data_IF_499271867953
#
_entry.id   IF_499271867953
#
_cell.length_a   1.000
_cell.length_b   1.000
_cell.length_c   1.000
_cell.angle_alpha   90.00
_cell.angle_beta   90.00
_cell.angle_gamma   90.00
#
_symmetry.space_group_name_H-M   'P 1'
#
loop_
_entity.id
_entity.type
_entity.pdbx_description
1 polymer ?
#
# COMPACT_ATOMS: atom_id res chain seq x y z
N UNK A 1 42.71 33.09 -3.60
CA UNK A 1 43.01 31.81 -2.16
C UNK A 1 41.12 31.03 -2.53
N UNK A 2 41.34 29.47 -2.89
CA UNK A 2 40.02 29.22 -3.05
C UNK A 2 39.67 28.07 -2.45
N UNK A 3 38.20 28.16 -2.34
CA UNK A 3 37.89 27.23 -1.01
C UNK A 3 38.23 25.51 -1.03
N UNK A 4 38.28 25.36 0.33
CA UNK A 4 38.61 23.86 0.99
C UNK A 4 36.96 23.10 1.52
N UNK A 5 36.65 22.02 0.50
CA UNK A 5 36.08 21.57 1.09
C UNK A 5 35.64 20.18 1.93
N UNK A 6 35.24 20.34 3.47
CA UNK A 6 35.55 18.73 4.03
C UNK A 6 34.48 17.97 3.42
N UNK A 7 34.83 16.37 3.58
CA UNK A 7 33.33 15.82 3.72
C UNK A 7 32.79 15.61 5.39
N UNK A 8 31.40 15.80 5.51
CA UNK A 8 31.24 15.15 6.58
C UNK A 8 31.07 13.64 6.96
N UNK A 9 31.67 13.02 8.25
CA UNK A 9 31.18 11.61 8.24
C UNK A 9 30.09 11.48 7.90
N UNK A 10 29.47 10.36 7.32
CA UNK A 10 28.61 9.51 6.72
C UNK A 10 27.91 9.36 8.02
N UNK A 11 27.06 10.09 8.52
CA UNK A 11 26.23 9.37 9.92
C UNK A 11 25.89 8.06 9.69
N UNK A 12 26.42 7.46 10.95
CA UNK A 12 26.28 5.71 10.84
C UNK A 12 25.03 5.27 10.97
N UNK A 13 24.13 5.01 9.90
CA UNK A 13 22.62 4.92 9.95
C UNK A 13 22.20 4.04 11.11
N UNK A 14 21.65 4.44 12.17
CA UNK A 14 20.96 3.92 13.27
C UNK A 14 20.06 2.46 12.21
N UNK A 15 20.67 1.31 12.82
CA UNK A 15 19.33 -0.09 12.31
C UNK A 15 19.17 -1.02 13.24
N UNK A 16 18.10 -1.73 13.20
CA UNK A 16 17.54 -2.59 14.13
C UNK A 16 17.83 -3.82 13.47
N UNK A 17 17.55 -5.13 13.87
CA UNK A 17 17.46 -6.29 13.72
C UNK A 17 15.80 -6.26 13.41
N UNK A 18 15.72 -7.17 12.17
CA UNK A 18 13.60 -7.76 12.06
C UNK A 18 13.33 -8.21 12.42
N UNK A 19 13.59 -8.74 14.04
CA UNK A 19 12.82 -8.90 15.13
C UNK A 19 13.00 -7.99 15.69
N UNK A 20 13.14 -6.69 16.43
CA UNK A 20 12.92 -5.50 16.38
C UNK A 20 12.01 -5.16 16.02
N UNK A 21 12.43 -4.76 15.02
CA UNK A 21 11.26 -3.83 14.24
C UNK A 21 9.93 -4.36 13.91
N UNK A 22 9.93 -5.66 13.64
CA UNK A 22 8.40 -6.49 14.03
C UNK A 22 8.05 -6.49 15.09
N UNK A 23 8.63 -6.06 16.47
CA UNK A 23 7.97 -5.78 17.62
C UNK A 23 7.55 -4.28 18.01
N UNK A 24 8.53 -3.65 17.33
CA UNK A 24 8.31 -2.30 17.70
C UNK A 24 7.03 -1.60 16.57
N UNK A 25 6.74 -2.77 15.49
CA UNK A 25 5.52 -2.36 14.71
C UNK A 25 4.01 -3.13 14.78
N UNK A 26 4.60 -3.92 15.91
CA UNK A 26 3.14 -4.64 16.17
C UNK A 26 3.10 -5.80 14.71
N UNK A 27 3.71 -6.18 14.45
CA UNK A 27 4.06 -7.33 13.10
C UNK A 27 4.17 -8.53 13.52
N UNK A 28 3.58 -9.48 12.68
CA UNK A 28 4.31 -10.78 12.38
C UNK A 28 5.80 -10.42 11.47
N UNK A 29 6.77 -11.80 11.80
CA UNK A 29 7.42 -11.88 10.42
C UNK A 29 7.36 -11.86 9.54
N UNK A 30 5.82 -12.39 8.91
CA UNK A 30 5.36 -12.44 7.33
C UNK A 30 5.27 -11.21 6.69
N UNK A 31 4.65 -10.21 7.72
CA UNK A 31 4.08 -9.31 6.94
C UNK A 31 5.35 -8.04 6.99
N UNK A 32 6.18 -8.19 8.04
CA UNK A 32 7.96 -7.62 7.95
C UNK A 32 8.23 -7.75 6.84
N UNK A 33 8.69 -9.56 6.81
CA UNK A 33 9.15 -9.26 5.02
C UNK A 33 8.74 -9.24 4.34
N UNK A 34 7.57 -9.06 3.90
CA UNK A 34 6.41 -8.44 2.88
C UNK A 34 6.92 -7.09 2.80
N UNK A 35 7.21 -5.91 3.74
CA UNK A 35 7.51 -4.98 3.87
C UNK A 35 8.78 -4.78 3.26
N UNK A 36 9.49 -5.03 3.67
CA UNK A 36 11.28 -5.00 3.47
C UNK A 36 11.68 -5.80 2.00
N UNK A 37 10.34 -6.75 1.14
CA UNK A 37 10.38 -6.71 -0.33
C UNK A 37 9.83 -6.05 -1.15
N UNK A 38 8.87 -5.11 -0.23
CA UNK A 38 8.53 -3.92 -1.26
C UNK A 38 9.28 -2.53 -0.80
N UNK A 39 10.21 -3.27 -0.22
CA UNK A 39 11.21 -1.73 -0.32
C UNK A 39 10.80 -0.94 1.11
N UNK A 40 9.62 -0.58 1.60
CA UNK A 40 9.23 -0.12 2.10
C UNK A 40 9.97 0.30 3.53
N UNK A 41 10.76 -0.61 3.93
CA UNK A 41 12.00 -0.73 5.10
C UNK A 41 13.58 -1.14 4.74
N UNK A 42 14.19 -0.33 3.92
CA UNK A 42 15.52 -0.76 3.51
C UNK A 42 16.33 -1.56 4.12
N UNK A 43 16.82 -2.14 3.55
CA UNK A 43 17.94 -2.97 4.40
C UNK A 43 19.36 -2.15 4.12
N UNK A 44 19.99 -2.00 5.90
CA UNK A 44 20.85 -1.42 6.07
C UNK A 44 22.11 -2.33 5.48
N UNK A 45 21.62 -3.53 6.24
CA UNK A 45 22.71 -4.95 6.18
C UNK A 45 21.98 -6.03 5.73
N UNK A 46 21.74 -6.82 4.50
CA UNK A 46 21.13 -7.72 4.31
C UNK A 46 21.80 -9.51 4.90
N UNK A 47 23.03 -9.25 4.83
CA UNK A 47 23.30 -10.60 5.57
C UNK A 47 23.07 -10.57 6.95
N UNK A 48 23.09 -9.80 7.83
CA UNK A 48 23.02 -9.32 8.92
C UNK A 48 21.27 -9.26 9.19
N UNK A 49 20.37 -9.07 8.39
CA UNK A 49 18.67 -8.85 8.51
C UNK A 49 18.49 -7.46 9.16
N UNK A 50 19.44 -6.71 8.60
CA UNK A 50 19.33 -5.24 9.51
C UNK A 50 18.51 -3.71 8.58
N UNK A 51 17.51 -3.67 9.66
CA UNK A 51 17.07 -2.23 8.79
C UNK A 51 17.14 -1.10 9.14
N UNK A 52 16.54 0.20 8.58
CA UNK A 52 16.88 1.57 9.00
C UNK A 52 16.11 1.86 10.30
N UNK A 53 16.56 1.95 11.13
CA UNK A 53 15.54 2.01 12.71
C UNK A 53 14.67 3.59 12.45
N UNK A 54 15.25 4.91 11.55
CA UNK A 54 14.55 5.79 11.31
C UNK A 54 13.43 5.41 10.56
N UNK A 55 13.08 4.83 9.73
CA UNK A 55 12.05 4.55 8.95
C UNK A 55 11.03 3.44 9.78
N UNK A 56 11.42 2.52 10.79
CA UNK A 56 10.99 1.98 11.49
C UNK A 56 10.13 2.73 12.57
N UNK A 57 10.92 4.37 12.88
CA UNK A 57 10.22 4.96 13.78
C UNK A 57 9.24 5.67 13.70
N UNK A 58 9.10 6.28 12.22
CA UNK A 58 8.08 6.47 11.45
C UNK A 58 7.01 5.91 11.60
N UNK A 59 7.17 4.59 11.55
CA UNK A 59 6.22 4.11 11.08
C UNK A 59 4.86 3.10 12.58
N UNK A 60 5.75 3.18 13.64
CA UNK A 60 5.72 3.25 14.45
C UNK A 60 4.76 4.42 15.36
N UNK A 61 3.57 4.05 16.47
CA UNK A 61 2.57 4.72 16.97
C UNK A 61 1.69 5.38 15.75
N UNK A 62 1.64 5.19 14.43
CA UNK A 62 0.65 5.65 13.63
C UNK A 62 -0.71 5.28 14.13
N UNK A 63 -1.63 5.74 14.25
CA UNK A 63 -3.20 5.42 14.72
C UNK A 63 -3.74 4.53 13.83
N UNK A 64 -4.22 3.75 14.49
CA UNK A 64 -5.61 2.97 14.05
C UNK A 64 -6.89 3.90 13.05
N UNK A 65 -7.00 3.57 12.11
CA UNK A 65 -7.95 4.30 11.17
C UNK A 65 -9.59 3.58 11.66
N UNK A 66 -10.13 4.97 11.64
CA UNK A 66 -11.14 4.09 12.00
C UNK A 66 -12.79 4.21 11.81
N UNK A 67 -13.41 4.18 10.65
CA UNK A 67 -14.61 4.66 10.06
C UNK A 67 -16.15 5.36 11.36
N UNK A 68 -16.22 6.61 11.24
CA UNK A 68 -17.43 7.23 12.05
C UNK A 68 -18.58 6.86 10.74
N UNK A 69 -18.82 7.23 9.99
CA UNK A 69 -19.23 6.78 9.25
C UNK A 69 -19.05 6.34 7.62
N UNK A 70 -20.08 5.82 6.54
CA UNK A 70 -19.37 4.97 5.59
C UNK A 70 -18.92 4.21 5.92
N UNK A 71 -18.07 3.58 4.99
CA UNK A 71 -16.91 2.15 4.63
C UNK A 71 -15.51 2.82 4.02
N UNK A 72 -14.63 2.32 4.42
CA UNK A 72 -13.26 2.34 2.99
C UNK A 72 -13.31 0.76 2.72
N UNK A 73 -13.20 0.94 1.30
CA UNK A 73 -12.62 -0.24 0.44
C UNK A 73 -11.05 -0.17 0.86
N UNK A 74 -10.65 -1.26 0.81
CA UNK A 74 -9.45 -2.05 1.67
C UNK A 74 -8.56 -2.94 0.66
N UNK A 75 -7.55 -2.54 -0.49
CA UNK A 75 -7.22 -3.85 -1.16
C UNK A 75 -5.64 -4.32 -0.09
N UNK A 76 -5.39 -5.42 0.57
CA UNK A 76 -4.41 -5.81 0.76
C UNK A 76 -4.13 -6.63 -0.11
N UNK A 77 -2.18 -5.91 -0.41
CA UNK A 77 -1.75 -6.26 -1.33
C UNK A 77 -0.11 -7.28 -0.69
N UNK A 78 0.17 -7.79 -1.58
CA UNK A 78 1.98 -8.56 -1.08
C UNK A 78 2.97 -7.65 -1.66
N UNK A 79 4.25 -7.73 -1.27
CA UNK A 79 5.82 -7.41 -2.47
C UNK A 79 5.37 -7.17 -3.86
N UNK A 80 5.62 -6.83 -4.61
CA UNK A 80 5.59 -6.74 -5.95
C UNK A 80 6.56 -8.07 -6.54
N UNK A 81 5.87 -8.61 -7.52
CA UNK A 81 6.33 -9.74 -7.89
C UNK A 81 5.88 -9.45 -9.23
N UNK A 82 6.37 -10.08 -10.44
CA UNK A 82 6.11 -10.28 -11.43
C UNK A 82 4.89 -11.16 -12.08
N UNK A 83 4.22 -10.60 -13.03
CA UNK A 83 3.07 -11.22 -13.22
C UNK A 83 3.11 -12.44 -14.01
N UNK A 84 2.42 -13.71 -13.41
CA UNK A 84 3.13 -14.62 -14.36
C UNK A 84 1.57 -15.45 -15.51
N UNK A 85 1.47 -14.01 -16.04
CA UNK A 85 0.30 -14.60 -16.91
C UNK A 85 -0.63 -15.37 -16.82
N UNK A 86 -1.30 -14.98 -15.51
CA UNK A 86 -2.29 -16.04 -14.83
C UNK A 86 -3.62 -15.97 -15.71
N UNK A 87 -4.11 -14.63 -16.06
CA UNK A 87 -5.08 -14.33 -16.57
C UNK A 87 -4.91 -13.41 -18.57
N UNK A 88 -5.72 -14.72 -19.29
CA UNK A 88 -5.85 -14.02 -20.43
C UNK A 88 -5.46 -12.81 -20.99
N UNK A 89 -4.83 -11.87 -21.84
CA UNK A 89 -5.03 -10.71 -22.24
C UNK A 89 -4.50 -9.50 -20.79
N UNK A 90 -4.03 -10.09 -19.79
CA UNK A 90 -3.10 -9.28 -18.71
C UNK A 90 -2.19 -9.19 -19.01
N UNK A 91 -1.77 -7.93 -19.46
CA UNK A 91 -0.87 -7.37 -20.08
C UNK A 91 -0.13 -6.51 -18.88
N UNK A 92 -0.25 -7.01 -17.79
CA UNK A 92 0.56 -6.40 -16.20
C UNK A 92 1.56 -6.99 -16.33
N UNK A 93 3.02 -6.39 -15.92
CA UNK A 93 3.98 -6.55 -15.63
C UNK A 93 4.32 -6.72 -13.83
N UNK A 94 3.59 -6.23 -13.20
CA UNK A 94 3.83 -6.73 -12.12
C UNK A 94 2.05 -6.93 -11.23
N UNK A 95 2.62 -7.60 -9.86
CA UNK A 95 1.20 -7.94 -8.85
C UNK A 95 2.21 -7.63 -7.84
N UNK A 96 1.41 -7.20 -6.91
CA UNK A 96 1.66 -6.40 -5.94
C UNK A 96 2.17 -5.16 -5.64
N UNK A 97 2.87 -4.85 -4.71
CA UNK A 97 3.06 -3.33 -4.61
C UNK A 97 4.87 -2.93 -4.44
N UNK A 98 5.43 -2.67 -4.93
CA UNK A 98 7.25 -1.97 -4.29
C UNK A 98 6.81 -0.37 -4.70
N UNK A 99 7.98 0.31 -4.01
CA UNK A 99 7.75 1.63 -3.27
C UNK A 99 8.58 2.61 -4.60
N UNK A 100 9.47 1.88 -5.79
CA UNK A 100 10.09 1.95 -7.03
C UNK A 100 8.77 2.12 -7.90
N UNK A 101 8.07 1.14 -8.09
CA UNK A 101 6.81 1.24 -9.16
C UNK A 101 6.15 2.75 -9.75
N UNK A 102 6.54 2.79 -11.07
CA UNK A 102 5.63 4.50 -11.13
C UNK A 102 4.16 4.54 -10.88
N UNK A 103 3.54 5.23 -11.35
CA UNK A 103 2.40 5.67 -11.02
C UNK A 103 1.10 5.18 -12.11
N UNK A 104 1.55 4.80 -13.42
CA UNK A 104 1.28 3.36 -13.97
C UNK A 104 1.19 2.28 -13.81
N UNK A 105 2.41 1.63 -13.37
CA UNK A 105 2.50 0.46 -12.88
C UNK A 105 1.69 0.14 -11.63
N UNK A 106 2.04 1.15 -10.45
CA UNK A 106 0.81 0.93 -9.49
C UNK A 106 -0.24 0.96 -9.53
N UNK A 107 -0.96 1.29 -10.25
CA UNK A 107 -2.81 1.71 -10.91
C UNK A 107 -2.79 0.38 -11.21
N UNK A 108 -2.16 -0.07 -12.57
CA UNK A 108 -2.19 -1.33 -12.82
C UNK A 108 -1.75 -2.39 -11.92
N UNK A 109 -0.75 -2.49 -11.25
CA UNK A 109 -1.24 -3.73 -10.11
C UNK A 109 -1.97 -3.85 -9.26
N UNK A 110 -2.39 -2.27 -9.07
CA UNK A 110 -3.59 -2.39 -7.68
C UNK A 110 -4.95 -2.60 -7.75
N UNK A 111 -5.77 -2.08 -9.24
CA UNK A 111 -6.89 -1.70 -9.70
C UNK A 111 -7.74 -3.23 -10.37
N UNK A 112 -6.65 -4.18 -10.49
CA UNK A 112 -7.37 -5.54 -11.09
C UNK A 112 -6.58 -6.48 -10.79
N UNK A 113 -6.91 -8.03 -10.72
CA UNK A 113 -8.31 -8.57 -10.88
C UNK A 113 -8.89 -9.19 -9.47
N UNK A 114 -9.49 -8.38 -8.86
CA UNK A 114 -9.75 -8.83 -7.87
C UNK A 114 -11.37 -9.21 -7.37
N UNK A 115 -11.06 -10.23 -6.57
CA UNK A 115 -11.98 -10.96 -5.73
C UNK A 115 -13.25 -10.18 -4.88
N UNK A 116 -14.19 -9.34 -5.37
CA UNK A 116 -15.14 -8.50 -4.30
C UNK A 116 -16.27 -7.97 -4.48
N UNK A 117 -16.87 -7.15 -4.00
CA UNK A 117 -18.36 -6.82 -4.67
C UNK A 117 -18.21 -5.62 -5.54
N UNK A 118 -18.45 -5.61 -6.47
CA UNK A 118 -17.89 -4.23 -7.08
C UNK A 118 -18.51 -3.16 -6.74
N UNK A 119 -20.12 -2.97 -6.73
CA UNK A 119 -21.43 -2.35 -6.82
C UNK A 119 -20.54 -1.48 -5.06
N UNK A 120 -20.44 -2.29 -4.41
CA UNK A 120 -19.77 -1.72 -2.69
C UNK A 120 -18.52 -0.93 -2.93
N UNK A 121 -17.24 -1.56 -4.07
CA UNK A 121 -16.16 -1.16 -4.10
C UNK A 121 -16.60 0.29 -4.88
N UNK A 122 -17.39 0.06 -5.77
CA UNK A 122 -17.73 1.83 -6.39
C UNK A 122 -18.82 2.91 -5.30
N UNK A 123 -19.28 2.20 -4.43
CA UNK A 123 -20.23 3.32 -3.75
C UNK A 123 -19.36 4.01 -2.93
N UNK A 124 -18.15 3.08 -2.55
CA UNK A 124 -17.32 3.62 -1.04
C UNK A 124 -16.80 4.68 -1.78
N UNK A 125 -16.22 4.83 -3.31
CA UNK A 125 -15.50 6.07 -3.77
C UNK A 125 -14.48 6.06 -3.72
N UNK A 126 -13.43 5.24 -2.42
CA UNK A 126 -12.37 5.53 -1.96
C UNK A 126 -11.65 4.03 -1.90
N UNK A 127 -10.54 3.55 -2.54
CA UNK A 127 -10.02 2.52 -2.77
C UNK A 127 -7.98 2.52 -2.00
N UNK A 128 -8.50 2.49 -0.86
CA UNK A 128 -7.04 1.91 -0.14
C UNK A 128 -6.36 0.89 -0.53
N UNK A 129 -5.02 0.95 -0.99
CA UNK A 129 -4.21 -0.20 -0.98
C UNK A 129 -2.89 -0.07 0.24
N UNK A 130 -3.05 -1.22 0.60
CA UNK A 130 -1.85 -1.39 2.21
C UNK A 130 -1.19 -2.71 1.55
N UNK A 131 -0.23 -2.67 2.37
CA UNK A 131 1.01 -3.90 2.52
C UNK A 131 1.56 -3.90 3.95
N UNK A 132 0.25 -5.04 4.47
CA UNK A 132 0.62 -5.81 5.74
C UNK A 132 -0.49 -4.70 6.23
N UNK A 133 -0.18 -3.53 7.47
CA UNK A 133 -1.39 -2.68 7.70
C UNK A 133 -1.32 -1.37 6.87
N UNK A 134 0.03 -1.04 6.39
CA UNK A 134 -0.06 -0.26 5.69
C UNK A 134 -0.12 0.74 4.99
N UNK A 135 -1.11 2.00 4.57
CA UNK A 135 -1.42 2.52 3.22
C UNK A 135 -0.34 2.72 2.50
N UNK A 136 -0.41 2.62 1.14
CA UNK A 136 1.03 2.71 0.53
C UNK A 136 0.55 3.51 -1.13
N UNK A 137 -0.82 3.05 -1.04
CA UNK A 137 -1.71 4.36 -1.90
C UNK A 137 -3.39 4.67 -1.75
N UNK A 138 -4.04 5.49 -2.21
CA UNK A 138 -5.04 6.02 -2.24
C UNK A 138 -5.65 6.63 -3.95
N UNK A 139 -6.86 5.87 -4.20
CA UNK A 139 -7.55 6.44 -5.37
C UNK A 139 -9.06 6.60 -5.16
N UNK A 140 -9.51 7.69 -5.65
CA UNK A 140 -10.83 7.92 -6.00
C UNK A 140 -11.40 7.05 -6.88
N UNK A 141 -12.41 6.28 -6.92
CA UNK A 141 -13.00 5.96 -7.95
C UNK A 141 -14.52 6.88 -7.95
N UNK A 142 -14.95 7.02 -9.46
CA UNK A 142 -15.90 7.20 -9.99
C UNK A 142 -17.01 6.34 -10.03
N UNK A 143 -18.75 7.25 -10.02
CA UNK A 143 -19.64 5.96 -10.47
C UNK A 143 -19.31 4.63 -11.42
N UNK A 144 -18.71 4.96 -12.48
CA UNK A 144 -18.99 4.26 -13.75
C UNK A 144 -17.15 3.71 -13.97
N UNK A 145 -16.70 3.67 -12.49
CA UNK A 145 -15.43 3.08 -11.92
C UNK A 145 -15.37 1.46 -12.56
N UNK A 146 -16.27 1.26 -13.02
CA UNK A 146 -16.02 -0.69 -12.87
C UNK A 146 -15.95 -0.88 -14.35
N UNK A 147 -14.31 -1.16 -14.70
CA UNK A 147 -14.17 -1.31 -15.97
C UNK A 147 -14.44 -2.29 -17.13
N UNK A 148 -14.17 -3.92 -15.78
CA UNK A 148 -14.87 -5.28 -16.41
C UNK A 148 -14.79 -6.13 -15.51
N UNK A 149 -14.68 -7.62 -15.71
CA UNK A 149 -14.50 -8.77 -14.92
C UNK A 149 -14.18 -9.84 -15.71
N UNK A 150 -13.34 -10.50 -15.42
CA UNK A 150 -12.61 -11.83 -15.64
C UNK A 150 -12.93 -13.01 -15.16
N UNK A 151 -13.80 -14.42 -15.91
CA UNK A 151 -13.76 -15.56 -14.57
C UNK A 151 -13.05 -16.40 -15.23
N UNK A 152 -11.80 -16.94 -14.20
CA UNK A 152 -11.26 -17.86 -14.82
C UNK A 152 -11.90 -19.57 -14.83
N UNK A 153 -11.53 -20.86 -15.64
CA UNK A 153 -12.17 -21.62 -15.85
C UNK A 153 -12.11 -22.45 -14.73
N UNK A 154 -11.17 -21.95 -13.76
CA UNK A 154 -10.76 -22.93 -12.66
C UNK A 154 -11.35 -22.14 -11.29
N UNK A 155 -12.09 -20.95 -11.47
CA UNK A 155 -13.03 -20.61 -10.38
C UNK A 155 -14.07 -20.08 -10.36
N UNK A 156 -14.97 -20.55 -9.42
CA UNK A 156 -16.38 -20.24 -9.27
C UNK A 156 -16.77 -18.89 -8.74
N UNK A 157 -15.97 -17.98 -9.39
CA UNK A 157 -16.54 -16.39 -9.30
C UNK A 157 -15.91 -15.97 -10.02
N UNK A 158 -16.30 -14.43 -10.01
CA UNK A 158 -15.88 -13.16 -10.76
C UNK A 158 -14.66 -12.76 -10.27
N UNK A 159 -13.73 -11.88 -11.00
CA UNK A 159 -13.07 -10.80 -10.86
C UNK A 159 -13.15 -9.19 -11.64
N UNK A 160 -13.07 -8.36 -10.56
CA UNK A 160 -13.60 -7.26 -11.46
C UNK A 160 -11.95 -6.07 -11.41
N UNK A 161 -12.20 -5.09 -12.42
CA UNK A 161 -11.10 -4.01 -12.57
C UNK A 161 -11.54 -2.90 -12.70
N UNK A 162 -11.16 -2.12 -11.77
CA UNK A 162 -11.49 -0.54 -11.23
C UNK A 162 -10.72 0.27 -12.33
N UNK A 163 -11.27 1.59 -12.61
CA UNK A 163 -10.41 2.54 -12.94
C UNK A 163 -10.26 3.70 -11.75
N UNK A 164 -9.25 4.49 -11.29
CA UNK A 164 -9.32 5.24 -10.65
C UNK A 164 -8.42 6.45 -11.04
N UNK A 165 -8.22 7.60 -10.04
CA UNK A 165 -7.63 9.14 -9.83
C UNK A 165 -6.50 8.32 -8.72
N UNK A 166 -5.47 8.48 -8.99
CA UNK A 166 -4.25 7.97 -7.81
C UNK A 166 -4.00 9.69 -6.84
N UNK A 167 -4.51 9.39 -5.87
CA UNK A 167 -4.46 10.79 -4.79
C UNK A 167 -3.58 10.73 -4.22
N UNK A 168 -2.92 9.44 -3.93
CA UNK A 168 -1.52 9.94 -2.59
C UNK A 168 -0.56 8.36 -2.81
N UNK A 169 0.24 8.12 -2.51
CA UNK A 169 1.37 6.90 -2.95
C UNK A 169 2.12 7.01 -1.62
N UNK A 170 3.21 6.33 -1.71
CA UNK A 170 4.33 5.94 -0.86
C UNK A 170 5.27 5.92 -1.47
N UNK A 171 6.20 6.05 -1.71
CA UNK A 171 7.67 6.13 -2.44
C UNK A 171 8.59 5.70 -1.27
N UNK A 172 9.89 5.74 -1.99
CA UNK A 172 10.89 5.06 -0.82
C UNK A 172 11.40 6.04 -0.19
N UNK A 173 11.91 5.39 1.42
CA UNK A 173 12.04 5.71 2.74
C UNK A 173 10.76 6.41 3.51
N UNK A 174 9.88 5.39 2.55
CA UNK A 174 7.81 5.75 3.17
C UNK A 174 7.86 7.47 2.91
N UNK A 175 7.74 8.07 2.04
CA UNK A 175 7.64 9.32 2.38
C UNK A 175 6.05 9.62 1.30
N UNK A 176 5.23 9.98 1.95
CA UNK A 176 3.82 10.09 1.18
C UNK A 176 4.16 11.19 0.18
N UNK A 177 3.42 11.15 -1.17
CA UNK A 177 3.24 12.10 -1.78
C UNK A 177 1.74 12.01 -2.14
N UNK A 178 1.05 13.35 -2.31
CA UNK A 178 0.04 13.59 -2.65
C UNK A 178 -0.39 14.22 -3.97
N UNK A 179 -1.23 13.67 -4.89
CA UNK A 179 -1.15 14.04 -6.06
C UNK A 179 -1.74 15.99 -6.12
N UNK A 180 -1.19 16.61 -7.54
CA UNK A 180 -1.30 18.09 -7.63
C UNK A 180 -3.02 18.12 -7.69
N UNK A 181 -3.79 16.89 -8.29
CA UNK A 181 -5.21 16.74 -8.41
C UNK A 181 -6.35 16.14 -7.79
N UNK A 182 -5.64 16.26 -6.24
CA UNK A 182 -6.33 15.75 -4.95
C UNK A 182 -7.21 16.88 -4.63
N UNK A 183 -8.40 16.78 -4.21
CA UNK A 183 -9.45 17.78 -4.33
C UNK A 183 -9.32 18.41 -2.98
N UNK A 184 -9.51 19.47 -3.01
CA UNK A 184 -9.39 20.41 -1.39
C UNK A 184 -10.29 19.39 0.12
N UNK A 185 -11.32 19.43 -0.71
CA UNK A 185 -12.16 18.86 0.49
C UNK A 185 -11.90 17.19 0.55
N UNK A 186 -10.72 16.98 -0.09
CA UNK A 186 -10.01 15.31 0.81
C UNK A 186 -8.94 15.11 0.76
N UNK A 187 -8.47 15.97 1.12
CA UNK A 187 -7.00 16.31 1.49
C UNK A 187 -6.66 15.80 2.84
N UNK A 188 -7.82 16.11 3.87
CA UNK A 188 -7.73 16.22 5.35
C UNK A 188 -8.31 14.30 5.46
N UNK A 189 -9.02 13.63 4.51
CA UNK A 189 -9.62 12.02 4.87
C UNK A 189 -8.19 11.42 4.00
N UNK A 190 -7.70 12.05 3.06
CA UNK A 190 -6.34 10.98 2.18
C UNK A 190 -5.01 11.52 3.48
N UNK A 191 -4.76 12.58 3.74
CA UNK A 191 -3.95 12.19 4.87
C UNK A 191 -4.29 11.65 5.56
N UNK A 192 -5.18 11.40 6.58
CA UNK A 192 -5.65 10.60 7.69
C UNK A 192 -5.45 9.07 7.36
N UNK A 193 -6.32 9.05 6.51
CA UNK A 193 -5.95 7.33 5.70
C UNK A 193 -4.42 6.89 5.68
N UNK A 194 -3.40 7.63 4.81
CA UNK A 194 -1.75 7.39 4.13
C UNK A 194 -1.01 7.41 5.84
N UNK A 195 -1.47 8.50 6.59
CA UNK A 195 -0.94 8.28 8.08
C UNK A 195 -1.59 7.81 9.10
N UNK A 196 -2.46 6.41 9.07
CA UNK A 196 -2.75 5.51 9.95
C UNK A 196 -2.53 3.93 9.83
N UNK A 197 -2.38 3.11 10.76
CA UNK A 197 -2.42 1.98 10.30
C UNK A 197 -3.83 1.23 9.82
N UNK A 198 -4.43 0.60 8.99
CA UNK A 198 -5.67 0.16 8.41
C UNK A 198 -5.65 -2.08 8.63
N UNK A 199 -6.66 -1.88 9.25
CA UNK A 199 -6.81 -3.48 10.22
C UNK A 199 -8.53 -3.92 8.86
N UNK A 200 -8.49 -4.59 8.54
CA UNK A 200 -9.87 -5.48 7.59
C UNK A 200 -9.86 -6.54 7.89
N UNK A 201 -10.63 -6.99 8.25
CA UNK A 201 -11.20 -8.56 8.03
C UNK A 201 -11.44 -9.03 7.01
N UNK A 202 -11.32 -9.88 5.98
CA UNK A 202 -12.00 -10.17 4.74
C UNK A 202 -11.11 -11.24 4.35
N UNK A 203 -11.81 -12.60 4.05
CA UNK A 203 -11.28 -13.88 2.88
C UNK A 203 -10.73 -13.70 1.87
N UNK A 204 -10.85 -12.30 1.41
CA UNK A 204 -9.69 -12.20 -0.16
C UNK A 204 -8.83 -11.16 0.19
N UNK A 205 -8.20 -10.56 -0.87
CA UNK A 205 -7.25 -10.14 -0.72
C UNK A 205 -8.39 -8.28 -0.56
N UNK A 206 -9.73 -7.74 -1.20
CA UNK A 206 -10.47 -7.13 -1.27
C UNK A 206 -10.77 -6.72 0.21
N UNK A 207 -10.81 -6.16 1.36
CA UNK A 207 -11.76 -5.78 2.98
C UNK A 207 -11.94 -4.46 2.91
N UNK A 208 -12.89 -4.08 3.89
CA UNK A 208 -14.06 -3.17 4.18
C UNK A 208 -13.84 -3.08 5.62
N UNK A 209 -13.97 -1.85 5.52
CA UNK A 209 -13.51 -0.67 6.94
C UNK A 209 -14.89 -0.09 7.01
N UNK A 210 -15.24 -0.79 8.16
CA UNK A 210 -16.52 -0.18 8.80
C UNK A 210 -16.48 0.35 9.98
N UNK A 211 -17.76 1.03 10.34
CA UNK A 211 -17.77 1.77 12.06
C UNK A 211 -17.46 0.83 12.74
N UNK A 212 -16.39 1.59 13.54
CA UNK A 212 -16.26 0.80 15.29
C UNK A 212 -15.18 0.16 14.31
N UNK A 213 -14.26 -0.52 13.91
CA UNK A 213 -13.15 -0.88 13.03
C UNK A 213 -12.93 -2.49 13.15
N UNK A 214 -13.34 -3.58 12.17
CA UNK A 214 -13.26 -4.50 12.20
C UNK A 214 -14.75 -5.47 12.90
N UNK A 215 -15.33 -6.14 12.01
CA UNK A 215 -15.92 -6.89 12.44
C UNK A 215 -15.09 -8.58 12.47
#
# INVERSE_FOLDING_TARGET
MFPTFATSPLEETASITKRQAAGALGLNMASLTKMVRAGMLPLVDDARGRVDAKTVDRLTGRPRLVTTHGELTVLRTDAGEPSKSRYPDDNREWLGFDVGFTDEVLAAASLRWWRCNPERVVDNGLFAVTVATFPVALFMLGADAHAGTIQLDNEGFERHHFEGLLLARVGPGMVTRFSPDLPDWLAVPAEQVMSSTIEVSAGGPVGYLTIGGSN
#
